data_IF_363775607771
#
_entry.id   IF_363775607771
#
_cell.length_a   1.000
_cell.length_b   1.000
_cell.length_c   1.000
_cell.angle_alpha   90.00
_cell.angle_beta   90.00
_cell.angle_gamma   90.00
#
_symmetry.space_group_name_H-M   'P 1'
#
loop_
_entity.id
_entity.type
_entity.pdbx_description
1 polymer ?
#
# COMPACT_ATOMS: atom_id res chain seq x y z
N UNK A 1 -5.17 6.31 -5.05
CA UNK A 1 -5.57 5.44 -6.31
C UNK A 1 -5.96 6.79 -7.64
N UNK A 2 -6.46 7.46 -7.13
CA UNK A 2 -6.90 8.49 -7.80
C UNK A 2 -5.60 9.62 -8.46
N UNK A 3 -4.68 10.22 -7.29
CA UNK A 3 -3.58 10.68 -7.40
C UNK A 3 -2.87 9.87 -8.67
N UNK A 4 -2.31 9.04 -8.42
CA UNK A 4 -1.72 7.87 -9.57
C UNK A 4 -2.48 7.90 -10.99
N UNK A 5 -3.71 7.90 -11.24
CA UNK A 5 -4.36 7.61 -12.55
C UNK A 5 -4.37 9.13 -12.74
N UNK A 6 -4.48 9.96 -12.45
CA UNK A 6 -5.46 11.66 -12.63
C UNK A 6 -3.54 12.69 -12.77
N UNK A 7 -2.39 12.47 -11.67
CA UNK A 7 -2.29 13.59 -11.72
C UNK A 7 -0.26 13.27 -11.70
N UNK A 8 0.16 11.71 -11.40
CA UNK A 8 1.31 11.06 -11.59
C UNK A 8 1.33 10.48 -12.69
N UNK A 9 0.40 9.83 -13.20
CA UNK A 9 0.76 8.92 -14.60
C UNK A 9 -0.53 9.30 -15.47
N UNK A 10 -1.02 10.53 -15.76
CA UNK A 10 -2.14 10.57 -17.21
C UNK A 10 -2.21 9.96 -17.82
N UNK A 11 -0.53 9.67 -18.40
CA UNK A 11 -0.52 9.32 -19.75
C UNK A 11 -0.52 7.70 -20.46
N UNK A 12 -0.52 7.19 -19.27
CA UNK A 12 -0.47 5.48 -19.21
C UNK A 12 -1.97 4.66 -19.77
N UNK A 13 -1.23 4.26 -20.02
CA UNK A 13 -2.27 2.65 -20.35
C UNK A 13 -2.96 2.00 -19.39
N UNK A 14 -1.60 1.57 -18.51
CA UNK A 14 -1.97 0.59 -17.18
C UNK A 14 -0.89 1.19 -16.32
N UNK A 15 -1.53 1.17 -15.10
CA UNK A 15 -0.48 1.03 -13.76
C UNK A 15 -0.82 -0.26 -13.30
N UNK A 16 0.78 -0.56 -13.16
CA UNK A 16 0.52 -1.97 -12.32
C UNK A 16 0.96 -1.73 -10.23
N UNK A 17 0.17 -1.83 -9.77
CA UNK A 17 -0.21 -2.17 -8.52
C UNK A 17 0.32 -3.06 -7.84
N UNK A 18 1.61 -3.23 -7.18
CA UNK A 18 1.67 -4.08 -6.19
C UNK A 18 1.56 -4.01 -4.76
N UNK A 19 0.58 -4.83 -4.19
CA UNK A 19 0.11 -4.40 -2.91
C UNK A 19 0.18 -5.86 -1.90
N UNK A 20 0.00 -5.81 -0.96
CA UNK A 20 -0.07 -6.84 0.10
C UNK A 20 -1.44 -7.59 -0.09
N UNK A 21 -1.10 -8.74 0.20
CA UNK A 21 -2.02 -9.46 0.01
C UNK A 21 -3.41 -9.61 0.74
N UNK A 22 -3.36 -8.51 1.69
CA UNK A 22 -4.63 -8.13 3.19
C UNK A 22 -5.35 -7.93 2.14
N UNK A 23 -6.35 -8.66 2.59
CA UNK A 23 -8.66 -9.09 1.54
C UNK A 23 -8.70 -7.70 2.08
N UNK A 24 -8.16 -6.75 2.53
CA UNK A 24 -9.44 -5.55 2.94
C UNK A 24 -8.95 -4.73 1.44
N UNK A 25 -8.27 -4.57 0.65
CA UNK A 25 -8.22 -3.81 -0.54
C UNK A 25 -8.59 -4.32 -1.46
N UNK A 26 -9.77 -4.25 -1.89
CA UNK A 26 -10.63 -5.00 -2.95
C UNK A 26 -11.40 -3.78 -4.07
N UNK A 27 -10.95 -3.82 -4.98
CA UNK A 27 -11.64 -3.32 -6.23
C UNK A 27 -12.88 -2.43 -5.68
N UNK A 28 -14.11 -3.49 -5.10
CA UNK A 28 -15.08 -2.92 -5.06
C UNK A 28 -14.79 -1.70 -3.36
N UNK A 29 -13.76 -1.52 -2.64
CA UNK A 29 -13.48 -0.11 -2.14
C UNK A 29 -13.48 1.09 -2.73
N UNK A 30 -12.94 1.35 -4.13
CA UNK A 30 -13.28 2.24 -4.87
C UNK A 30 -14.51 2.94 -5.61
N UNK A 31 -15.83 1.92 -5.74
CA UNK A 31 -16.78 2.17 -5.78
C UNK A 31 -17.77 2.25 -4.24
N UNK A 32 -16.91 2.38 -3.54
CA UNK A 32 -17.39 3.10 -2.09
C UNK A 32 -17.27 4.38 -2.11
N UNK A 33 -16.22 4.62 -2.63
CA UNK A 33 -15.31 5.83 -2.57
C UNK A 33 -15.55 6.92 -3.19
N UNK A 34 -16.27 6.62 -4.72
CA UNK A 34 -16.34 7.05 -5.68
C UNK A 34 -17.34 7.19 -6.31
N UNK A 35 -18.16 8.35 -7.33
CA UNK A 35 -19.19 7.81 -7.55
C UNK A 35 -18.81 6.64 -8.97
N UNK A 36 -19.56 5.89 -9.46
CA UNK A 36 -19.41 4.28 -10.17
C UNK A 36 -18.57 4.47 -11.20
N UNK A 37 -19.17 5.66 -12.27
CA UNK A 37 -18.30 5.91 -13.42
C UNK A 37 -16.41 6.97 -13.22
N UNK A 38 -16.83 7.36 -11.79
CA UNK A 38 -15.27 7.74 -11.57
C UNK A 38 -14.72 6.86 -10.90
N UNK A 39 -15.29 5.79 -10.41
CA UNK A 39 -14.58 4.47 -9.55
C UNK A 39 -14.41 3.71 -10.74
N UNK A 40 -14.97 3.64 -11.83
CA UNK A 40 -14.71 2.32 -12.92
C UNK A 40 -13.54 2.98 -14.01
N UNK A 41 -13.48 4.54 -14.25
CA UNK A 41 -12.38 5.05 -15.16
C UNK A 41 -11.48 4.51 -13.88
N UNK A 42 -10.87 5.06 -13.25
CA UNK A 42 -9.83 4.74 -12.08
C UNK A 42 -9.70 3.21 -12.14
N UNK A 43 -10.44 2.10 -11.72
CA UNK A 43 -10.13 0.83 -11.84
C UNK A 43 -9.74 0.34 -13.00
N UNK A 44 -10.36 0.73 -14.29
CA UNK A 44 -9.58 0.82 -15.60
C UNK A 44 -8.16 0.77 -16.18
N UNK A 45 -7.65 1.63 -15.34
CA UNK A 45 -6.22 2.40 -15.63
C UNK A 45 -5.36 0.94 -14.29
N UNK A 46 -5.92 0.15 -13.65
CA UNK A 46 -5.36 -0.40 -12.64
C UNK A 46 -5.16 -1.43 -12.64
N UNK A 47 -3.84 -1.87 -12.62
CA UNK A 47 -3.09 -3.89 -12.48
C UNK A 47 -3.21 -4.13 -11.24
N UNK A 48 -3.93 -4.97 -10.63
CA UNK A 48 -3.39 -5.29 -8.82
C UNK A 48 -2.74 -6.50 -8.88
N UNK A 49 -1.21 -6.34 -8.41
CA UNK A 49 -0.91 -7.62 -8.11
C UNK A 49 -0.42 -7.95 -6.88
N UNK A 50 -0.55 -8.99 -5.63
CA UNK A 50 -0.57 -9.17 -4.77
C UNK A 50 0.91 -10.23 -4.61
N UNK A 51 1.28 -9.53 -3.18
CA UNK A 51 2.52 -10.90 -2.87
C UNK A 51 2.46 -11.87 -2.42
N UNK A 52 2.85 -13.08 -2.45
CA UNK A 52 2.96 -14.50 -1.82
C UNK A 52 2.67 -14.06 -0.90
N UNK A 53 1.45 -14.93 -0.20
CA UNK A 53 0.82 -15.09 1.39
C UNK A 53 2.19 -15.51 2.43
N UNK A 54 3.46 -16.08 2.10
CA UNK A 54 3.84 -16.42 2.82
C UNK A 54 5.65 -15.25 2.56
N UNK A 55 5.38 -14.48 1.75
CA UNK A 55 6.17 -13.82 1.15
C UNK A 55 6.50 -12.66 1.89
N UNK A 56 6.38 -12.07 3.06
CA UNK A 56 6.47 -10.81 4.05
C UNK A 56 7.89 -10.28 3.67
N UNK A 57 8.92 -10.92 2.98
CA UNK A 57 10.04 -10.30 2.68
C UNK A 57 10.16 -9.79 1.59
N UNK A 58 9.14 -10.05 0.75
CA UNK A 58 9.00 -9.37 -0.82
C UNK A 58 7.80 -8.38 -0.45
N UNK A 59 7.55 -7.76 0.71
CA UNK A 59 6.27 -6.71 0.93
C UNK A 59 7.27 -5.30 1.48
N UNK A 60 7.12 -4.78 0.38
CA UNK A 60 7.91 -3.25 0.41
C UNK A 60 7.25 -2.86 1.80
N UNK A 61 6.02 -2.30 2.12
CA UNK A 61 5.91 -1.80 3.16
C UNK A 61 6.54 -2.58 4.51
N UNK A 62 6.43 -3.72 4.49
CA UNK A 62 6.75 -4.57 5.86
C UNK A 62 8.48 -3.95 5.98
N UNK A 63 9.11 -4.10 4.71
CA UNK A 63 10.51 -3.52 4.69
C UNK A 63 10.49 -2.13 5.19
N UNK A 64 10.16 -1.11 4.83
CA UNK A 64 9.79 0.01 5.37
C UNK A 64 9.29 0.40 6.59
N UNK A 65 8.98 -0.65 6.88
CA UNK A 65 8.48 -0.67 8.54
C UNK A 65 9.26 -1.20 9.33
N UNK A 66 9.89 -2.17 8.73
CA UNK A 66 11.16 -2.25 9.93
C UNK A 66 12.27 -1.60 9.86
N UNK A 67 12.34 -0.93 8.74
CA UNK A 67 13.52 0.18 8.99
C UNK A 67 13.51 1.42 9.78
N UNK A 68 11.65 1.57 9.17
CA UNK A 68 11.41 2.75 10.81
C UNK A 68 11.64 2.55 11.74
N UNK A 69 11.24 1.31 11.86
CA UNK A 69 11.68 0.51 13.38
C UNK A 69 12.84 0.92 13.88
N UNK A 70 13.92 -0.05 12.64
CA UNK A 70 15.18 0.16 13.57
C UNK A 70 15.68 1.56 13.58
N UNK A 71 15.19 2.69 13.13
CA UNK A 71 15.50 4.23 12.84
C UNK A 71 14.87 4.63 14.19
N UNK A 72 13.56 4.72 13.99
CA UNK A 72 13.28 5.27 15.40
C UNK A 72 12.37 4.47 16.58
N UNK A 73 12.96 3.12 17.03
CA UNK A 73 12.49 1.80 17.79
C UNK A 73 12.98 2.72 19.48
N UNK A 74 14.64 2.90 18.84
CA UNK A 74 15.16 4.23 20.13
C UNK A 74 14.58 5.16 20.61
N UNK A 75 13.37 5.94 19.99
CA UNK A 75 12.64 6.89 20.21
C UNK A 75 11.41 6.55 20.87
N UNK A 76 10.93 6.11 20.31
CA UNK A 76 9.49 5.05 20.45
C UNK A 76 9.65 4.38 21.76
N UNK A 77 10.03 2.96 22.35
CA UNK A 77 10.12 2.38 23.50
C UNK A 77 11.62 2.96 24.51
N UNK A 78 11.16 4.18 24.47
CA UNK A 78 12.16 4.80 25.80
C UNK A 78 11.13 4.35 27.03
N UNK A 79 11.42 3.35 27.12
CA UNK A 79 11.04 2.99 29.33
C UNK A 79 10.85 1.90 29.20
N UNK A 80 11.58 0.59 29.02
CA UNK A 80 11.39 -0.63 29.87
C UNK A 80 13.04 -0.58 30.58
N UNK A 81 12.72 -0.72 32.19
CA UNK A 81 14.01 -0.45 32.80
C UNK A 81 14.75 -1.66 32.63
N UNK A 82 16.29 -1.57 32.14
CA UNK A 82 17.30 -2.62 32.61
C UNK A 82 17.82 -2.21 33.68
N UNK A 83 17.68 -2.53 35.09
CA UNK A 83 18.58 -2.02 35.86
C UNK A 83 18.78 -3.56 36.11
N UNK A 84 20.50 -3.22 36.63
CA UNK A 84 21.50 -4.41 36.42
C UNK A 84 21.54 -5.91 36.88
#
# INVERSE_FOLDING_TARGET
MKYLVDERYPEVEKIRVVQDNLNTHVKASLYKAFPPHEARRILDKLEFYYTPKHGSWLNMAEIELSVLNRVCGKKFFGGQGKSP
#
